data_IF_590072678771
#
_entry.id   IF_590072678771
#
_cell.length_a   1.000
_cell.length_b   1.000
_cell.length_c   1.000
_cell.angle_alpha   90.00
_cell.angle_beta   90.00
_cell.angle_gamma   90.00
#
_symmetry.space_group_name_H-M   'P 1'
#
loop_
_entity.id
_entity.type
_entity.pdbx_description
1 polymer ?
#
# COMPACT_ATOMS: atom_id res chain seq x y z
N UNK A 1 -37.73 -49.94 0.57
CA UNK A 1 -36.65 -51.19 -0.54
C UNK A 1 -36.03 -49.89 -1.60
N UNK A 2 -36.46 -49.41 -2.89
CA UNK A 2 -35.79 -48.05 -3.42
C UNK A 2 -35.20 -47.04 -2.67
N UNK A 3 -35.75 -46.47 -1.93
CA UNK A 3 -35.02 -45.32 -1.02
C UNK A 3 -34.14 -45.74 -0.38
N UNK A 4 -33.79 -47.21 0.74
CA UNK A 4 -33.14 -47.87 1.15
C UNK A 4 -31.69 -47.88 0.69
N UNK A 5 -32.10 -48.80 -0.54
CA UNK A 5 -31.01 -48.58 -1.43
C UNK A 5 -30.38 -47.56 -2.34
N UNK A 6 -30.83 -46.43 -2.08
CA UNK A 6 -30.58 -45.02 -2.93
C UNK A 6 -29.81 -44.52 -1.78
N UNK A 7 -30.09 -44.85 -0.59
CA UNK A 7 -29.58 -44.04 1.38
C UNK A 7 -28.45 -44.93 0.68
N UNK A 8 -28.18 -46.39 0.54
CA UNK A 8 -27.08 -47.13 0.96
C UNK A 8 -25.78 -46.81 -0.43
N UNK A 9 -26.12 -46.59 -1.26
CA UNK A 9 -25.79 -46.22 -2.52
C UNK A 9 -24.85 -44.84 -2.32
N UNK A 10 -25.91 -43.34 -1.78
CA UNK A 10 -25.21 -42.29 -1.36
C UNK A 10 -24.29 -42.82 -0.71
N UNK A 11 -24.18 -43.43 0.47
CA UNK A 11 -23.25 -43.30 1.89
C UNK A 11 -21.90 -44.04 1.15
N UNK A 12 -22.19 -44.88 0.41
CA UNK A 12 -20.77 -45.73 -0.32
C UNK A 12 -20.30 -44.81 -1.40
N UNK A 13 -21.12 -43.85 -2.25
CA UNK A 13 -20.71 -42.70 -3.05
C UNK A 13 -19.77 -41.97 -2.22
N UNK A 14 -20.36 -41.07 -0.96
CA UNK A 14 -19.62 -40.27 0.11
C UNK A 14 -18.35 -40.95 0.70
N UNK A 15 -18.56 -42.37 0.83
CA UNK A 15 -17.34 -42.86 1.77
C UNK A 15 -16.52 -43.06 0.33
N UNK A 16 -16.59 -43.42 -0.26
CA UNK A 16 -15.49 -43.67 -1.58
C UNK A 16 -14.86 -41.98 -2.02
N UNK A 17 -15.40 -41.16 -1.91
CA UNK A 17 -14.77 -39.90 -2.16
C UNK A 17 -14.20 -39.18 -0.87
N UNK A 18 -14.79 -40.04 -0.19
CA UNK A 18 -13.80 -39.54 1.41
C UNK A 18 -12.23 -40.21 1.58
N UNK A 19 -12.44 -41.60 0.46
CA UNK A 19 -11.19 -41.98 0.60
C UNK A 19 -9.97 -41.91 -0.50
N UNK A 20 -10.75 -41.18 -1.65
CA UNK A 20 -10.20 -40.60 -2.80
C UNK A 20 -9.47 -39.28 -2.27
N UNK A 21 -10.24 -38.57 -1.29
CA UNK A 21 -9.40 -37.47 -0.81
C UNK A 21 -8.38 -36.87 0.23
N UNK A 22 -8.24 -39.01 0.72
CA UNK A 22 -7.69 -38.88 1.90
C UNK A 22 -6.04 -39.81 1.33
N UNK A 23 -6.65 -40.29 0.16
CA UNK A 23 -5.17 -41.17 -0.84
C UNK A 23 -4.58 -40.29 -1.54
N UNK A 24 -5.10 -38.99 -2.04
CA UNK A 24 -4.69 -37.77 -2.71
C UNK A 24 -3.80 -37.05 -1.40
N UNK A 25 -4.48 -36.99 -0.26
CA UNK A 25 -3.53 -36.42 0.90
C UNK A 25 -2.54 -36.88 1.32
N UNK A 26 -2.11 -38.49 1.38
CA UNK A 26 -1.52 -39.16 0.98
C UNK A 26 -0.26 -39.15 -0.38
N UNK A 27 -0.27 -39.21 -0.90
CA UNK A 27 0.20 -38.90 -2.22
C UNK A 27 1.03 -37.78 -2.77
N UNK A 28 0.38 -36.69 -2.23
CA UNK A 28 0.70 -35.06 -2.35
C UNK A 28 1.79 -35.63 -1.44
N UNK A 29 2.39 -36.41 -0.43
CA UNK A 29 3.49 -35.80 0.10
C UNK A 29 4.49 -36.74 -0.25
N UNK A 30 4.36 -37.43 -1.71
CA UNK A 30 5.48 -38.73 -1.78
C UNK A 30 6.49 -37.78 -2.75
N UNK A 31 7.52 -36.90 -2.43
CA UNK A 31 8.61 -36.67 -2.88
C UNK A 31 9.29 -37.67 -3.75
N UNK A 32 10.03 -38.06 -4.94
CA UNK A 32 10.60 -38.51 -5.76
C UNK A 32 12.11 -39.08 -4.70
N UNK A 33 12.51 -40.14 -4.86
CA UNK A 33 13.63 -40.78 -4.11
C UNK A 33 14.97 -39.74 -4.64
N UNK A 34 15.72 -39.35 -3.42
CA UNK A 34 16.84 -38.99 -4.52
C UNK A 34 18.12 -39.70 -5.29
N UNK A 35 18.13 -38.84 -6.50
CA UNK A 35 19.16 -39.55 -7.21
C UNK A 35 20.24 -40.02 -6.59
N UNK A 36 21.26 -41.14 -7.37
CA UNK A 36 22.20 -41.79 -7.37
C UNK A 36 23.03 -40.74 -7.55
N UNK A 37 24.56 -40.95 -7.05
CA UNK A 37 25.68 -39.79 -7.51
C UNK A 37 25.77 -40.11 -9.25
N UNK A 38 25.40 -40.95 -9.68
CA UNK A 38 25.68 -41.31 -10.93
C UNK A 38 24.86 -40.38 -11.91
N UNK A 39 23.83 -40.73 -11.66
CA UNK A 39 22.06 -40.03 -12.41
C UNK A 39 22.41 -38.61 -11.88
N UNK A 40 23.12 -38.07 -10.49
CA UNK A 40 22.82 -36.64 -10.39
C UNK A 40 23.87 -35.84 -11.61
N UNK A 41 25.51 -37.23 -11.77
CA UNK A 41 26.21 -36.40 -12.54
C UNK A 41 25.82 -36.26 -14.38
N UNK A 42 25.11 -37.50 -14.67
CA UNK A 42 24.30 -37.46 -15.86
C UNK A 42 23.34 -36.20 -16.00
N UNK A 43 23.17 -36.27 -15.19
CA UNK A 43 21.64 -35.08 -15.53
C UNK A 43 22.29 -33.84 -15.11
N UNK A 44 23.44 -33.55 -14.33
CA UNK A 44 24.17 -32.42 -14.79
C UNK A 44 24.68 -31.77 -15.92
N UNK A 45 25.39 -32.66 -16.70
CA UNK A 45 26.06 -32.97 -17.78
C UNK A 45 25.11 -32.71 -19.01
N UNK A 46 23.67 -33.35 -18.99
CA UNK A 46 22.65 -33.24 -19.62
C UNK A 46 22.27 -31.36 -19.61
N UNK A 47 21.80 -31.12 -18.50
CA UNK A 47 21.61 -29.90 -18.24
C UNK A 47 22.37 -29.05 -18.90
N UNK A 48 23.61 -29.14 -18.81
CA UNK A 48 24.90 -27.79 -19.26
C UNK A 48 24.40 -27.93 -20.76
N UNK A 49 24.21 -29.35 -21.55
CA UNK A 49 23.93 -28.97 -22.88
C UNK A 49 22.28 -28.25 -23.35
N UNK A 50 21.59 -27.88 -22.59
CA UNK A 50 20.69 -27.29 -22.58
C UNK A 50 19.34 -28.22 -22.37
N UNK A 51 19.31 -29.07 -21.90
CA UNK A 51 18.65 -30.14 -21.63
C UNK A 51 17.26 -29.63 -20.73
N UNK A 52 16.23 -29.50 -20.81
CA UNK A 52 15.03 -29.03 -19.70
C UNK A 52 14.57 -30.21 -18.67
N UNK A 53 14.43 -31.35 -19.44
CA UNK A 53 14.26 -32.47 -18.15
C UNK A 53 15.08 -32.87 -17.17
N UNK A 54 15.86 -32.65 -17.66
CA UNK A 54 17.66 -33.04 -16.67
C UNK A 54 17.55 -32.11 -15.99
N UNK A 55 17.19 -30.80 -16.07
CA UNK A 55 16.77 -29.47 -15.15
C UNK A 55 15.67 -30.01 -14.27
N UNK A 56 14.65 -30.35 -14.25
CA UNK A 56 13.41 -30.31 -14.12
C UNK A 56 13.52 -31.57 -13.32
N UNK A 57 14.14 -32.73 -13.35
CA UNK A 57 14.41 -34.12 -12.56
C UNK A 57 15.71 -33.51 -11.57
N UNK A 58 16.66 -32.67 -11.54
CA UNK A 58 17.12 -32.73 -10.44
C UNK A 58 16.83 -31.38 -9.54
N UNK A 59 15.93 -30.32 -10.25
CA UNK A 59 14.69 -30.30 -8.85
C UNK A 59 14.00 -30.89 -8.44
N UNK A 60 13.15 -32.04 -8.86
CA UNK A 60 12.14 -32.65 -8.36
C UNK A 60 12.25 -33.18 -7.35
N UNK A 61 13.63 -33.98 -7.72
CA UNK A 61 14.73 -35.08 -6.67
C UNK A 61 14.77 -34.09 -5.07
N UNK A 62 14.93 -32.72 -5.36
CA UNK A 62 15.47 -32.16 -4.30
C UNK A 62 14.61 -31.66 -3.83
N UNK A 63 13.42 -31.58 -3.90
CA UNK A 63 12.37 -30.73 -3.48
C UNK A 63 12.06 -31.02 -1.87
N UNK A 64 12.91 -32.07 -1.08
CA UNK A 64 12.66 -32.97 -0.10
C UNK A 64 13.87 -31.84 0.72
N UNK A 65 14.99 -31.11 0.22
CA UNK A 65 15.87 -30.10 0.81
C UNK A 65 15.05 -29.19 0.89
N UNK A 66 13.86 -28.58 0.70
CA UNK A 66 13.74 -27.30 0.38
C UNK A 66 12.73 -27.58 1.57
N UNK A 67 11.47 -28.76 1.71
CA UNK A 67 10.76 -28.67 2.77
C UNK A 67 11.33 -29.26 3.95
N UNK A 68 12.43 -29.43 4.37
CA UNK A 68 13.46 -29.56 4.95
C UNK A 68 14.05 -28.23 5.66
N UNK A 69 14.69 -27.66 4.83
CA UNK A 69 15.36 -26.66 4.75
C UNK A 69 14.33 -24.91 5.54
N UNK A 70 12.64 -25.06 4.61
CA UNK A 70 12.33 -23.79 5.43
C UNK A 70 11.50 -24.42 6.73
N UNK A 71 11.37 -25.81 7.34
CA UNK A 71 10.58 -25.75 8.19
C UNK A 71 11.74 -25.12 9.98
N UNK A 72 12.91 -25.11 9.43
CA UNK A 72 13.89 -24.12 9.98
C UNK A 72 13.40 -22.54 10.50
N UNK A 73 12.84 -22.30 9.66
CA UNK A 73 12.29 -20.58 9.81
C UNK A 73 10.66 -20.73 9.62
N UNK A 74 9.95 -19.76 10.44
CA UNK A 74 8.70 -19.64 11.11
C UNK A 74 8.81 -18.06 11.10
N UNK A 75 7.77 -17.58 10.45
CA UNK A 75 7.89 -16.14 10.66
C UNK A 75 6.22 -15.45 10.01
N UNK A 76 5.92 -14.96 11.29
CA UNK A 76 4.28 -13.99 11.31
C UNK A 76 4.76 -13.21 9.22
N UNK A 77 3.01 -13.91 9.40
CA UNK A 77 2.60 -13.81 8.30
C UNK A 77 2.96 -14.52 6.51
N UNK A 78 3.89 -15.77 6.98
CA UNK A 78 4.45 -16.65 6.14
C UNK A 78 3.80 -17.88 6.41
N UNK A 79 2.90 -18.44 5.48
CA UNK A 79 2.69 -20.32 6.03
C UNK A 79 3.84 -21.01 5.41
N UNK A 80 3.41 -22.16 6.54
CA UNK A 80 4.98 -23.35 5.70
C UNK A 80 4.83 -23.60 4.24
N UNK A 81 3.62 -22.95 2.90
CA UNK A 81 3.41 -23.56 1.85
C UNK A 81 4.19 -22.14 1.22
N UNK A 82 4.13 -20.81 1.50
CA UNK A 82 4.88 -19.61 1.35
C UNK A 82 6.74 -19.93 1.62
N UNK A 83 6.79 -20.32 2.48
CA UNK A 83 7.97 -20.76 2.72
C UNK A 83 9.04 -21.87 2.03
N UNK A 84 7.97 -22.91 1.53
CA UNK A 84 8.70 -24.07 0.73
C UNK A 84 8.54 -23.41 -0.91
N UNK A 85 7.93 -22.24 -1.19
CA UNK A 85 7.73 -21.64 -2.77
C UNK A 85 9.03 -20.88 -2.76
N UNK A 86 9.37 -20.13 -1.58
CA UNK A 86 10.16 -19.20 -1.89
C UNK A 86 11.52 -20.36 -1.69
N UNK A 87 11.36 -21.07 -0.86
CA UNK A 87 12.94 -22.10 -0.97
C UNK A 87 12.90 -22.43 -2.61
N UNK A 88 11.49 -22.96 -3.14
CA UNK A 88 12.06 -23.59 -4.48
C UNK A 88 12.57 -22.79 -5.45
N UNK A 89 12.49 -21.57 -5.42
CA UNK A 89 13.12 -20.28 -6.14
C UNK A 89 14.45 -20.42 -5.99
N UNK A 90 14.99 -20.81 -4.48
CA UNK A 90 16.32 -20.73 -3.99
C UNK A 90 16.82 -21.86 -4.73
N UNK A 91 16.15 -23.08 -5.08
CA UNK A 91 16.74 -24.19 -5.88
C UNK A 91 16.82 -24.16 -7.17
N UNK A 92 15.66 -23.62 -7.93
CA UNK A 92 15.79 -23.56 -9.13
C UNK A 92 17.05 -22.27 -9.42
N UNK A 93 17.23 -21.52 -8.79
CA UNK A 93 18.46 -20.70 -8.78
C UNK A 93 20.16 -21.39 -8.75
N UNK A 94 19.70 -22.12 -8.00
CA UNK A 94 21.13 -23.24 -7.64
C UNK A 94 21.04 -24.40 -8.65
N UNK A 95 20.23 -24.93 -9.08
CA UNK A 95 20.55 -26.01 -10.02
C UNK A 95 21.23 -25.15 -11.15
N UNK A 96 20.11 -24.12 -11.75
CA UNK A 96 20.95 -23.48 -12.63
C UNK A 96 22.32 -23.29 -13.04
N UNK A 97 22.80 -22.48 -11.87
CA UNK A 97 23.79 -21.63 -11.27
C UNK A 97 24.79 -22.52 -11.46
N UNK A 98 24.89 -24.11 -11.10
CA UNK A 98 25.33 -24.95 -10.03
C UNK A 98 26.54 -25.63 -11.36
N UNK A 99 28.04 -25.00 -10.41
CA UNK A 99 29.33 -25.11 -11.10
C UNK A 99 29.79 -27.09 -10.71
N UNK A 100 30.01 -27.99 -11.15
CA UNK A 100 30.24 -29.00 -10.89
C UNK A 100 31.98 -29.45 -10.31
N UNK A 101 32.66 -28.30 -11.08
CA UNK A 101 34.05 -28.42 -10.82
C UNK A 101 34.50 -27.69 -9.49
N UNK A 102 33.89 -27.19 -8.87
CA UNK A 102 34.02 -26.30 -7.49
C UNK A 102 34.20 -27.69 -6.41
N UNK A 103 34.22 -29.15 -6.32
CA UNK A 103 34.05 -29.95 -6.42
C UNK A 103 33.59 -30.22 -4.67
N UNK A 104 32.00 -29.53 -4.73
CA UNK A 104 30.91 -29.13 -3.71
C UNK A 104 29.91 -30.16 -4.07
N UNK A 105 28.89 -30.51 -3.31
CA UNK A 105 27.93 -31.02 -3.70
C UNK A 105 26.77 -30.54 -4.22
N UNK A 106 25.82 -30.41 -4.83
CA UNK A 106 24.90 -29.99 -5.47
C UNK A 106 23.99 -29.82 -4.07
N UNK A 107 23.65 -30.57 -3.35
CA UNK A 107 22.58 -30.75 -2.15
C UNK A 107 23.69 -29.50 -1.05
N UNK A 108 24.53 -29.66 -1.13
CA UNK A 108 25.31 -28.36 0.15
C UNK A 108 25.66 -27.06 -0.53
N UNK A 109 25.47 -26.74 -2.01
CA UNK A 109 25.13 -25.45 -2.69
C UNK A 109 23.79 -25.23 -2.26
N UNK A 110 22.58 -26.04 -3.30
CA UNK A 110 21.11 -26.00 -2.79
C UNK A 110 20.69 -25.16 -1.80
N UNK A 111 21.88 -26.16 -1.02
CA UNK A 111 21.04 -25.58 0.84
C UNK A 111 21.68 -24.09 1.16
N UNK A 112 22.46 -23.26 0.33
CA UNK A 112 22.64 -22.30 0.78
C UNK A 112 21.88 -21.35 0.08
N UNK A 113 22.04 -21.73 -1.31
CA UNK A 113 20.93 -20.98 -1.85
C UNK A 113 19.53 -20.71 -1.42
N UNK A 114 18.84 -22.19 -1.13
CA UNK A 114 17.37 -21.58 -0.35
C UNK A 114 17.25 -21.00 0.83
N UNK A 115 18.45 -21.12 1.72
CA UNK A 115 18.34 -20.59 2.92
C UNK A 115 18.26 -18.89 2.64
N UNK A 116 19.11 -18.63 1.65
CA UNK A 116 19.72 -17.21 1.20
C UNK A 116 18.75 -16.66 0.48
N UNK A 117 17.43 -17.08 0.01
CA UNK A 117 16.27 -16.44 -0.77
C UNK A 117 15.93 -16.63 0.81
N UNK A 118 15.05 -17.67 1.14
CA UNK A 118 14.28 -17.37 2.52
C UNK A 118 14.96 -16.38 3.20
N UNK A 119 15.99 -15.92 3.48
CA UNK A 119 16.33 -14.81 4.44
C UNK A 119 16.14 -13.32 3.78
N UNK A 120 16.23 -13.50 1.95
CA UNK A 120 16.09 -12.63 1.38
C UNK A 120 14.44 -11.91 1.81
N UNK A 121 13.58 -12.85 1.46
CA UNK A 121 12.27 -12.71 1.67
C UNK A 121 12.30 -12.21 2.65
N UNK A 122 12.17 -12.15 4.26
CA UNK A 122 12.33 -11.92 5.32
C UNK A 122 13.07 -10.75 5.31
N UNK A 123 13.89 -10.17 4.91
CA UNK A 123 14.42 -8.80 5.15
C UNK A 123 13.92 -7.82 4.07
N UNK A 124 13.22 -7.88 3.07
CA UNK A 124 12.21 -7.06 2.51
C UNK A 124 11.05 -7.11 2.93
N UNK A 125 10.38 -8.44 3.66
CA UNK A 125 9.06 -7.78 4.69
C UNK A 125 9.23 -7.41 5.78
N UNK A 126 10.44 -6.95 6.21
CA UNK A 126 10.93 -6.22 7.09
C UNK A 126 10.26 -4.92 7.08
N UNK A 127 10.10 -4.18 6.04
CA UNK A 127 9.83 -3.25 5.88
C UNK A 127 8.30 -2.32 5.89
N UNK A 128 7.37 -3.67 5.88
CA UNK A 128 6.30 -3.60 6.61
C UNK A 128 5.72 -4.39 7.93
N UNK A 129 6.37 -5.01 8.55
CA UNK A 129 5.92 -5.51 9.53
C UNK A 129 5.58 -5.41 10.63
N UNK A 130 5.83 -3.38 10.73
CA UNK A 130 4.99 -2.56 11.66
C UNK A 130 4.20 -2.07 11.23
N UNK A 131 3.89 -2.22 10.32
CA UNK A 131 2.37 -1.75 9.45
C UNK A 131 1.11 -2.60 9.96
N UNK A 132 0.05 -1.76 9.98
CA UNK A 132 -0.94 -1.99 10.99
C UNK A 132 -2.55 -1.82 9.87
N UNK A 133 -3.62 -2.47 9.69
CA UNK A 133 -4.54 -2.70 8.89
C UNK A 133 -5.36 -1.63 9.66
N UNK A 134 -6.14 -0.37 8.77
CA UNK A 134 -6.54 0.09 8.95
C UNK A 134 -8.24 -0.34 9.87
N UNK A 135 -8.27 -1.63 8.78
CA UNK A 135 -9.47 -2.43 8.86
C UNK A 135 -9.67 -3.59 10.17
N UNK A 136 -8.76 -3.81 11.12
CA UNK A 136 -8.28 -4.09 12.34
C UNK A 136 -9.46 -3.80 13.25
N UNK A 137 -9.96 -4.06 14.07
CA UNK A 137 -10.84 -3.71 14.81
C UNK A 137 -9.94 -3.48 16.30
N UNK A 138 -10.04 -1.97 16.48
CA UNK A 138 -9.25 -1.46 17.47
C UNK A 138 -10.23 -1.86 18.69
N UNK A 139 -11.26 -1.71 19.38
CA UNK A 139 -12.67 -1.64 20.17
C UNK A 139 -13.86 -2.30 19.80
N UNK A 140 -14.25 -2.52 20.84
CA UNK A 140 -15.95 -2.31 20.52
C UNK A 140 -16.69 -1.02 20.79
N UNK A 141 -17.78 -0.43 20.22
CA UNK A 141 -18.54 0.16 20.71
C UNK A 141 -19.68 -0.39 21.77
N UNK A 142 -20.27 0.38 22.40
CA UNK A 142 -21.12 0.42 23.48
C UNK A 142 -22.41 -0.79 23.29
N UNK A 143 -22.65 -0.93 21.80
CA UNK A 143 -23.43 -1.61 21.05
C UNK A 143 -22.74 -3.01 20.79
N UNK A 144 -21.43 -3.34 20.96
CA UNK A 144 -20.26 -4.33 20.83
C UNK A 144 -20.38 -4.75 19.23
N UNK A 145 -20.49 -3.64 18.38
CA UNK A 145 -19.90 -3.58 16.90
C UNK A 145 -18.66 -3.12 16.94
N UNK A 146 -18.04 -3.82 16.29
CA UNK A 146 -16.13 -3.70 16.18
C UNK A 146 -16.15 -2.91 15.64
N UNK A 147 -15.55 -1.44 15.62
CA UNK A 147 -14.72 -0.12 15.71
C UNK A 147 -13.53 -0.63 15.21
N UNK A 148 -13.12 -0.09 13.49
CA UNK A 148 -11.95 0.03 12.76
C UNK A 148 -11.14 1.04 13.20
N UNK A 149 -10.39 1.17 12.76
CA UNK A 149 -9.04 2.33 13.00
C UNK A 149 -9.72 3.24 11.79
N UNK A 150 -10.01 2.77 10.88
CA UNK A 150 -10.86 3.46 9.65
C UNK A 150 -11.73 4.17 10.20
N UNK A 151 -12.72 4.25 11.22
CA UNK A 151 -13.71 4.85 11.90
C UNK A 151 -13.63 5.95 12.62
N UNK A 152 -12.41 5.48 13.42
CA UNK A 152 -11.32 6.92 13.98
C UNK A 152 -10.94 8.01 13.49
N UNK A 153 -10.18 7.61 12.05
CA UNK A 153 -9.68 8.68 11.14
C UNK A 153 -10.45 9.03 10.80
N UNK A 154 -10.82 10.55 11.06
CA UNK A 154 -11.61 11.75 10.65
C UNK A 154 -11.30 11.77 9.18
N UNK A 155 -11.69 12.06 7.95
CA UNK A 155 -11.35 12.67 6.84
C UNK A 155 -10.66 14.13 6.87
N UNK A 156 -10.21 14.88 6.67
CA UNK A 156 -9.50 16.07 6.70
C UNK A 156 -9.91 16.92 6.00
N UNK A 157 -10.72 16.23 4.68
CA UNK A 157 -10.67 16.98 3.34
C UNK A 157 -12.39 17.44 2.66
N UNK A 158 -13.14 17.06 3.49
CA UNK A 158 -14.69 17.29 2.89
C UNK A 158 -15.29 17.90 4.13
N UNK A 159 -14.75 18.89 4.65
CA UNK A 159 -15.65 20.07 5.33
C UNK A 159 -16.22 20.94 4.21
N UNK A 160 -17.48 20.66 3.78
CA UNK A 160 -17.79 21.33 3.39
C UNK A 160 -18.56 22.67 4.35
N UNK A 161 -18.32 22.98 5.20
CA UNK A 161 -18.37 23.71 6.32
C UNK A 161 -17.45 24.75 5.75
N UNK A 162 -16.24 24.52 5.89
CA UNK A 162 -14.92 25.62 5.48
C UNK A 162 -15.49 26.32 4.53
N UNK A 163 -15.37 25.49 3.13
CA UNK A 163 -16.25 25.91 1.96
C UNK A 163 -17.61 26.72 1.72
N UNK A 164 -18.21 26.65 2.19
CA UNK A 164 -19.61 27.52 2.93
C UNK A 164 -19.16 28.84 3.44
N UNK A 165 -18.10 28.53 4.42
CA UNK A 165 -17.97 29.66 5.68
C UNK A 165 -17.08 30.51 4.54
N UNK A 166 -16.06 30.31 3.95
CA UNK A 166 -15.16 30.96 2.86
C UNK A 166 -15.97 31.68 1.98
N UNK A 167 -16.78 31.41 1.25
CA UNK A 167 -18.00 31.80 0.28
C UNK A 167 -18.83 32.45 1.02
N UNK A 168 -19.11 32.58 2.21
CA UNK A 168 -19.96 33.28 2.91
C UNK A 168 -18.87 34.62 3.46
N UNK A 169 -18.03 34.43 3.81
CA UNK A 169 -16.84 35.18 4.18
C UNK A 169 -16.40 36.08 3.11
N UNK A 170 -16.19 35.68 2.33
CA UNK A 170 -15.87 36.37 0.45
C UNK A 170 -17.25 37.52 0.16
N UNK A 171 -18.23 36.73 0.36
CA UNK A 171 -18.94 37.28 0.07
C UNK A 171 -18.93 39.13 0.88
N UNK A 172 -18.97 38.81 2.25
CA UNK A 172 -19.12 39.91 3.20
C UNK A 172 -18.06 40.86 2.64
N UNK A 173 -17.04 40.15 2.12
CA UNK A 173 -15.82 40.98 2.06
C UNK A 173 -16.03 41.95 0.86
N UNK A 174 -16.66 41.31 -0.24
CA UNK A 174 -17.28 41.97 -1.56
C UNK A 174 -17.97 43.25 -1.11
N UNK A 175 -18.88 43.20 -0.32
CA UNK A 175 -19.82 43.75 0.22
C UNK A 175 -19.56 44.81 0.68
N UNK A 176 -18.39 44.93 1.35
CA UNK A 176 -17.89 45.76 2.74
C UNK A 176 -16.51 46.26 1.50
N UNK A 177 -16.00 45.88 0.78
CA UNK A 177 -15.26 46.75 -0.26
C UNK A 177 -16.06 47.68 -1.07
N UNK A 178 -17.74 47.71 -1.63
CA UNK A 178 -18.43 48.42 -2.57
C UNK A 178 -18.91 49.49 -1.29
N UNK A 179 -19.04 49.17 -0.01
CA UNK A 179 -20.04 49.93 1.10
C UNK A 179 -18.78 51.04 1.56
N UNK A 180 -17.62 50.76 2.15
CA UNK A 180 -17.05 51.48 2.98
C UNK A 180 -16.17 51.66 2.38
N UNK A 181 -15.36 51.34 1.47
CA UNK A 181 -14.43 52.25 0.75
C UNK A 181 -14.80 53.33 -0.81
N UNK A 182 -13.98 54.29 -0.41
CA UNK A 182 -14.15 54.86 -1.49
C UNK A 182 -13.49 54.46 -3.37
N UNK A 183 -13.90 54.86 -4.29
CA UNK A 183 -13.55 54.47 -5.73
C UNK A 183 -12.15 54.25 -5.49
N UNK A 184 -11.06 55.56 -5.09
CA UNK A 184 -9.90 55.22 -5.47
C UNK A 184 -9.12 54.12 -4.07
N UNK A 185 -9.57 54.14 -3.07
CA UNK A 185 -8.90 52.72 -1.87
C UNK A 185 -9.55 51.81 -2.62
N UNK A 186 -10.41 51.22 -3.02
CA UNK A 186 -10.81 50.48 -3.76
C UNK A 186 -10.03 49.40 -4.99
N UNK A 187 -10.00 50.78 -5.89
CA UNK A 187 -9.18 50.30 -7.43
C UNK A 187 -7.83 49.69 -6.46
N UNK A 188 -6.59 50.19 -5.40
CA UNK A 188 -5.98 50.37 -4.83
C UNK A 188 -5.63 48.86 -4.04
N UNK A 189 -6.82 48.52 -3.30
CA UNK A 189 -7.08 47.24 -2.97
C UNK A 189 -6.95 46.07 -3.67
N UNK A 190 -7.95 46.55 -4.86
CA UNK A 190 -8.10 45.42 -5.64
C UNK A 190 -6.48 44.96 -6.53
N UNK A 191 -6.24 45.68 -6.90
CA UNK A 191 -4.72 45.68 -7.62
C UNK A 191 -3.80 45.42 -6.74
N UNK A 192 -3.89 45.20 -5.45
CA UNK A 192 -2.98 44.88 -4.42
C UNK A 192 -2.88 43.68 -3.95
N UNK A 193 -4.52 43.10 -4.12
CA UNK A 193 -4.50 41.92 -3.67
C UNK A 193 -5.11 40.65 -4.28
N UNK A 194 -5.23 41.56 -5.73
CA UNK A 194 -5.51 40.35 -6.83
C UNK A 194 -7.18 40.14 -6.85
N UNK A 195 -7.91 41.03 -6.45
CA UNK A 195 -9.39 40.70 -6.73
C UNK A 195 -9.98 41.19 -7.95
N UNK A 196 -11.52 41.12 -8.37
CA UNK A 196 -12.14 40.48 -8.94
C UNK A 196 -11.46 40.24 -10.88
N UNK A 197 -10.75 39.12 -9.99
CA UNK A 197 -10.05 38.38 -11.43
C UNK A 197 -8.56 38.92 -11.70
N UNK A 198 -8.10 39.96 -10.95
CA UNK A 198 -7.13 40.67 -11.47
C UNK A 198 -5.78 40.20 -10.71
N UNK A 199 -4.31 40.05 -11.21
CA UNK A 199 -3.14 39.58 -10.47
C UNK A 199 -2.76 40.54 -9.61
N UNK A 200 -2.51 40.01 -8.52
CA UNK A 200 -2.24 40.52 -7.44
C UNK A 200 -0.67 41.45 -7.96
N UNK A 201 -0.65 43.11 -7.23
CA UNK A 201 0.96 43.66 -7.96
C UNK A 201 1.23 44.29 -6.39
N UNK A 202 2.75 44.73 -6.60
CA UNK A 202 3.49 45.42 -5.70
C UNK A 202 2.99 46.57 -5.36
N UNK A 203 3.45 47.20 -4.31
CA UNK A 203 2.81 48.68 -4.36
C UNK A 203 3.53 49.94 -5.42
N UNK A 204 4.69 49.19 -5.91
CA UNK A 204 5.33 50.20 -6.90
C UNK A 204 5.30 50.06 -7.61
N UNK A 205 4.27 48.65 -8.34
CA UNK A 205 3.46 49.34 -9.53
C UNK A 205 1.96 49.66 -9.50
N UNK A 206 1.34 49.60 -8.53
CA UNK A 206 -0.05 50.22 -8.28
C UNK A 206 0.28 51.96 -8.16
N UNK A 207 1.69 52.13 -7.61
CA UNK A 207 2.18 53.89 -8.06
C UNK A 207 2.53 53.89 -9.12
N UNK A 208 2.62 53.24 -9.82
CA UNK A 208 2.86 53.72 -11.91
C UNK A 208 1.88 53.21 -12.13
N UNK A 209 1.42 52.44 -11.58
CA UNK A 209 -0.35 52.22 -12.65
C UNK A 209 -1.26 53.82 -12.01
N UNK A 210 -1.24 54.29 -10.94
CA UNK A 210 -1.97 55.29 -10.46
C UNK A 210 -1.41 56.64 -10.76
N UNK A 211 -0.24 56.89 -11.35
CA UNK A 211 0.56 58.25 -11.16
C UNK A 211 0.68 58.51 -10.24
N UNK A 212 1.06 57.70 -9.05
CA UNK A 212 1.05 58.59 -7.67
C UNK A 212 2.58 57.78 -6.78
N UNK A 213 2.66 58.36 -5.81
CA UNK A 213 3.69 57.56 -4.87
C UNK A 213 4.12 56.46 -4.48
N UNK A 214 4.41 55.87 -4.29
CA UNK A 214 4.16 54.61 -3.23
C UNK A 214 4.13 54.81 -1.84
N UNK A 215 4.84 55.85 -1.65
CA UNK A 215 4.27 56.21 0.02
C UNK A 215 3.02 56.15 -0.04
N UNK A 216 2.50 57.23 -1.19
CA UNK A 216 1.04 57.78 -1.28
C UNK A 216 -0.20 56.04 -1.23
N UNK A 217 0.44 55.46 -1.69
CA UNK A 217 -0.05 54.14 -2.20
C UNK A 217 -0.28 53.30 -1.03
N UNK A 218 0.86 53.25 -0.14
CA UNK A 218 1.06 52.67 1.27
C UNK A 218 -0.05 53.26 2.24
N UNK A 219 -0.17 54.64 2.30
CA UNK A 219 -1.23 55.08 3.22
C UNK A 219 -2.67 54.78 2.90
N UNK A 220 -2.69 54.57 1.43
CA UNK A 220 -3.82 54.54 1.08
C UNK A 220 -4.50 52.96 1.46
N UNK A 221 -3.86 52.10 1.06
CA UNK A 221 -4.07 50.74 1.58
C UNK A 221 -4.08 50.22 3.11
N UNK A 222 -3.43 51.36 4.25
CA UNK A 222 -3.17 51.39 5.64
C UNK A 222 -4.78 51.69 5.71
N UNK A 223 -5.09 53.18 5.53
CA UNK A 223 -6.98 53.31 5.46
C UNK A 223 -7.77 52.57 5.40
N UNK A 224 -7.56 52.37 4.17
CA UNK A 224 -8.34 50.73 3.59
C UNK A 224 -8.78 49.80 4.37
N UNK A 225 -7.72 49.19 4.85
CA UNK A 225 -7.48 48.11 5.50
C UNK A 225 -8.20 48.12 7.05
N UNK A 226 -7.91 49.35 7.39
CA UNK A 226 -8.14 49.71 8.42
C UNK A 226 -10.11 49.83 8.96
N UNK A 227 -10.61 50.87 7.55
CA UNK A 227 -11.84 50.75 7.08
C UNK A 227 -12.55 49.30 7.44
N UNK A 228 -11.79 48.79 6.36
CA UNK A 228 -12.21 47.39 6.11
C UNK A 228 -12.44 46.26 7.44
N UNK A 229 -11.37 46.62 8.19
CA UNK A 229 -11.52 45.59 9.91
C UNK A 229 -12.40 46.41 10.29
N UNK A 230 -12.84 47.82 10.56
CA UNK A 230 -13.66 48.09 11.63
C UNK A 230 -15.18 47.69 11.31
N UNK A 231 -15.59 46.99 9.72
CA UNK A 231 -16.65 46.82 9.12
C UNK A 231 -17.10 45.47 9.40
N UNK A 232 -16.04 44.71 9.22
CA UNK A 232 -16.08 43.36 9.99
C UNK A 232 -16.41 43.29 11.01
N UNK A 233 -15.35 43.88 12.16
CA UNK A 233 -15.79 43.97 13.65
C UNK A 233 -17.10 43.88 14.27
N UNK A 234 -17.85 44.76 13.09
CA UNK A 234 -19.02 45.09 13.80
C UNK A 234 -20.00 44.76 13.09
N UNK A 235 -20.00 43.05 12.42
CA UNK A 235 -20.84 42.74 11.33
C UNK A 235 -20.22 41.49 12.33
N UNK A 236 -19.26 40.99 13.12
CA UNK A 236 -19.36 39.77 14.35
C UNK A 236 -20.20 40.24 15.22
N UNK A 237 -19.95 41.33 15.57
CA UNK A 237 -21.25 41.36 16.83
C UNK A 237 -22.57 41.49 16.59
N UNK A 238 -23.17 41.26 15.04
CA UNK A 238 -24.52 41.52 14.53
C UNK A 238 -25.14 40.04 15.07
N UNK A 239 -23.82 38.89 14.68
CA UNK A 239 -23.85 37.11 14.77
C UNK A 239 -23.96 36.85 16.68
N UNK A 240 -23.96 37.93 17.64
CA UNK A 240 -23.72 37.65 19.20
C UNK A 240 -24.93 38.00 19.56
N UNK A 241 -25.53 38.51 18.70
CA UNK A 241 -27.41 39.00 19.66
C UNK A 241 -28.22 37.65 19.10
#
# INVERSE_FOLDING_TARGET
MSEEFSMLLSLLISALQQVGFFVGHISANAFPQPLSPEEERACLIAMQKGDIEARNRLIETNLRLVAHISKKYTVQGYDSEDLISIGTVGLIKAVMTFNPDKKVQLATYAARCIENEVLMSMRSSKKYRDDISLQEPVGSDRQKDEISLLDILGSDRDNVFDDVELRIQSQALYDHISKCLTERERIVITLRYGLMGSKPLPQREVAKKLNISRSYVSRIEKKALEKLQQAFEKNSDSFLC
#
